data_IF_858708019006
#
_entry.id   IF_858708019006
#
_cell.length_a   1.000
_cell.length_b   1.000
_cell.length_c   1.000
_cell.angle_alpha   90.00
_cell.angle_beta   90.00
_cell.angle_gamma   90.00
#
_symmetry.space_group_name_H-M   'P 1'
#
loop_
_entity.id
_entity.type
_entity.pdbx_description
1 polymer ?
#
# COMPACT_ATOMS: atom_id res chain seq x y z
N UNK A 1 29.86 -3.41 2.85
CA UNK A 1 28.46 -2.93 3.49
C UNK A 1 27.87 -2.91 1.84
N UNK A 2 26.71 -3.49 1.69
CA UNK A 2 26.25 -2.91 0.40
C UNK A 2 25.36 -1.71 0.24
N UNK A 3 25.63 -0.98 -0.19
CA UNK A 3 24.65 0.66 -0.94
C UNK A 3 23.22 -0.31 -0.94
N UNK A 4 22.34 0.61 -0.21
CA UNK A 4 20.67 0.50 -0.39
C UNK A 4 20.69 1.51 -1.48
N UNK A 5 19.72 0.77 -2.46
CA UNK A 5 19.34 1.41 -3.61
C UNK A 5 18.35 2.94 -3.32
N UNK A 6 18.34 3.75 -3.98
CA UNK A 6 17.09 5.10 -3.68
C UNK A 6 16.12 4.33 -3.66
N UNK A 7 15.65 3.41 -4.18
CA UNK A 7 14.66 3.11 -4.51
C UNK A 7 13.57 2.14 -3.60
N UNK A 8 14.71 1.27 -2.79
CA UNK A 8 14.82 0.64 -1.09
C UNK A 8 14.43 1.54 -0.23
N UNK A 9 15.15 2.96 0.06
CA UNK A 9 15.05 3.52 0.49
C UNK A 9 13.40 4.41 0.61
N UNK A 10 13.19 4.60 -0.81
CA UNK A 10 12.03 5.57 -1.07
C UNK A 10 10.95 4.32 -0.66
N UNK A 11 10.93 2.76 -0.91
CA UNK A 11 9.85 2.41 -0.70
C UNK A 11 9.91 1.72 0.78
N UNK A 12 10.95 1.73 1.61
CA UNK A 12 10.51 1.64 3.28
C UNK A 12 9.93 2.80 3.71
N UNK A 13 10.54 4.45 3.09
CA UNK A 13 10.21 5.70 3.99
C UNK A 13 8.93 5.85 3.10
N UNK A 14 8.72 5.31 2.06
CA UNK A 14 7.18 5.50 1.38
C UNK A 14 5.94 4.25 2.62
N UNK A 15 6.20 3.27 2.57
CA UNK A 15 5.70 1.97 3.72
C UNK A 15 5.28 2.84 4.89
N UNK A 16 6.57 3.43 5.69
CA UNK A 16 6.46 3.52 7.40
C UNK A 16 5.68 4.82 7.11
N UNK A 17 5.28 6.10 6.29
CA UNK A 17 4.62 6.99 5.54
C UNK A 17 3.05 6.82 5.94
N UNK A 18 2.89 5.41 5.30
CA UNK A 18 1.50 4.74 5.09
C UNK A 18 1.17 4.25 6.26
N UNK A 19 1.41 3.54 6.99
CA UNK A 19 1.89 2.57 8.24
C UNK A 19 1.32 3.90 9.22
N UNK A 20 1.95 4.97 9.37
CA UNK A 20 1.85 6.26 10.42
C UNK A 20 0.35 6.71 10.20
N UNK A 21 0.11 7.31 8.80
CA UNK A 21 -1.16 7.58 8.09
C UNK A 21 -2.03 6.86 8.59
N UNK A 22 -2.29 5.57 8.90
CA UNK A 22 -3.44 4.66 8.86
C UNK A 22 -3.27 5.05 10.58
N UNK A 23 -2.24 4.63 11.02
CA UNK A 23 -2.00 5.16 12.77
C UNK A 23 -2.89 6.21 12.87
N UNK A 24 -2.73 7.24 12.29
CA UNK A 24 -3.21 8.03 12.64
C UNK A 24 -4.78 8.78 12.25
N UNK A 25 -5.06 7.59 11.30
CA UNK A 25 -6.57 7.84 10.44
C UNK A 25 -7.52 7.28 11.63
N UNK A 26 -6.83 6.75 12.66
CA UNK A 26 -7.75 5.74 13.40
C UNK A 26 -7.35 5.94 15.13
N UNK A 27 -6.27 6.79 15.32
CA UNK A 27 -6.29 7.15 16.51
C UNK A 27 -6.72 8.26 16.96
N UNK A 28 -7.80 8.63 16.83
CA UNK A 28 -8.49 9.99 17.36
C UNK A 28 -7.89 11.65 17.24
N UNK A 29 -6.91 11.66 16.64
CA UNK A 29 -6.18 12.63 16.35
C UNK A 29 -6.94 13.58 15.46
N UNK A 30 -7.74 13.15 14.23
CA UNK A 30 -8.92 13.63 13.51
C UNK A 30 -10.12 13.84 14.20
N UNK A 31 -11.47 14.83 13.85
CA UNK A 31 -12.26 14.83 14.49
C UNK A 31 -13.06 13.58 14.59
N UNK A 32 -12.82 12.86 13.36
CA UNK A 32 -13.42 11.40 12.38
C UNK A 32 -12.30 9.93 12.24
N UNK A 33 -13.27 9.14 13.06
CA UNK A 33 -12.25 7.97 12.53
C UNK A 33 -12.42 7.72 11.38
N UNK A 34 -11.82 6.57 9.92
CA UNK A 34 -12.28 6.36 8.82
C UNK A 34 -13.35 5.41 8.91
N UNK A 35 -13.32 4.51 9.87
CA UNK A 35 -14.30 3.60 10.40
C UNK A 35 -15.90 4.63 10.93
N UNK A 36 -15.69 5.92 11.15
CA UNK A 36 -16.92 6.51 12.15
C UNK A 36 -17.30 6.90 10.60
N UNK A 37 -16.70 7.70 9.63
CA UNK A 37 -16.94 8.36 8.40
C UNK A 37 -17.89 7.08 7.56
N UNK A 38 -17.15 5.98 7.58
CA UNK A 38 -18.06 4.55 6.85
C UNK A 38 -19.17 4.28 7.51
N UNK A 39 -19.62 4.38 8.63
CA UNK A 39 -20.44 4.08 9.39
C UNK A 39 -21.42 5.56 9.28
N UNK A 40 -20.88 6.16 9.38
CA UNK A 40 -21.90 7.45 9.06
C UNK A 40 -22.94 7.82 8.01
N UNK A 41 -22.37 7.14 6.45
CA UNK A 41 -22.79 7.18 5.59
C UNK A 41 -23.99 5.52 5.41
N UNK A 42 -25.29 5.87 5.53
CA UNK A 42 -26.36 5.07 5.29
C UNK A 42 -26.26 4.58 3.99
N UNK A 43 -25.78 3.72 3.31
CA UNK A 43 -25.62 2.94 2.14
C UNK A 43 -25.37 1.33 2.17
N UNK A 44 -26.56 1.02 2.03
CA UNK A 44 -26.75 -0.58 1.85
C UNK A 44 -25.23 -1.61 1.97
N UNK A 45 -24.43 -0.84 0.58
CA UNK A 45 -23.25 -1.72 0.29
C UNK A 45 -22.07 -1.40 1.48
N UNK A 46 -22.23 -0.79 2.57
CA UNK A 46 -21.20 -0.51 3.36
C UNK A 46 -20.99 -1.41 4.57
N UNK A 47 -20.02 -2.32 4.26
CA UNK A 47 -19.24 -2.99 5.41
C UNK A 47 -19.23 -2.61 6.74
N UNK A 48 -19.79 -3.49 7.78
CA UNK A 48 -19.57 -3.10 8.92
C UNK A 48 -17.89 -2.61 9.02
N UNK A 49 -17.60 -2.14 10.41
CA UNK A 49 -16.30 -0.94 10.65
C UNK A 49 -15.27 -2.60 10.74
N UNK A 50 -15.58 -3.75 11.16
CA UNK A 50 -14.92 -4.74 11.03
C UNK A 50 -13.99 -5.25 9.57
N UNK A 51 -14.57 -4.55 8.27
CA UNK A 51 -14.20 -4.77 7.05
C UNK A 51 -13.26 -4.02 6.93
N UNK A 52 -12.65 -2.56 7.73
CA UNK A 52 -11.19 -2.54 7.88
C UNK A 52 -9.92 -3.10 8.04
N UNK A 53 -10.60 -4.36 9.11
CA UNK A 53 -9.21 -5.32 9.40
C UNK A 53 -8.45 -5.84 8.26
N UNK A 54 -8.85 -5.94 7.19
CA UNK A 54 -8.43 -6.48 5.61
C UNK A 54 -7.09 -5.37 5.51
N UNK A 55 -6.95 -4.33 5.99
CA UNK A 55 -6.00 -3.44 5.74
C UNK A 55 -4.93 -3.72 6.91
N UNK A 56 -5.06 -4.51 7.93
CA UNK A 56 -4.00 -5.17 8.96
C UNK A 56 -3.31 -6.43 8.24
N UNK A 57 -3.91 -7.33 7.74
CA UNK A 57 -3.63 -8.35 6.72
C UNK A 57 -2.96 -7.69 5.29
N UNK A 58 -3.54 -6.33 4.51
CA UNK A 58 -1.99 -6.33 3.39
C UNK A 58 -0.55 -5.41 3.79
N UNK A 59 -1.05 -4.72 5.34
CA UNK A 59 -0.02 -4.02 5.74
C UNK A 59 1.00 -4.52 6.38
N UNK A 60 0.69 -5.84 6.66
CA UNK A 60 1.20 -7.13 6.89
C UNK A 60 2.44 -7.75 5.62
N UNK A 61 1.70 -8.04 4.73
CA UNK A 61 2.37 -8.24 3.44
C UNK A 61 3.48 -7.03 3.33
N UNK A 62 2.78 -5.97 3.61
CA UNK A 62 3.46 -4.92 2.67
C UNK A 62 5.03 -4.89 3.72
N UNK A 63 4.67 -4.85 5.05
CA UNK A 63 5.72 -4.93 5.48
C UNK A 63 7.21 -6.37 5.31
N UNK A 64 6.24 -7.39 4.91
CA UNK A 64 6.78 -8.71 4.20
C UNK A 64 7.63 -8.48 3.21
N UNK A 65 7.07 -7.63 2.54
CA UNK A 65 7.56 -7.22 1.01
C UNK A 65 8.97 -6.22 1.17
N UNK A 66 8.49 -5.16 2.27
CA UNK A 66 9.50 -4.43 2.52
C UNK A 66 10.86 -4.97 3.52
N UNK A 67 11.03 -5.84 3.95
CA UNK A 67 11.64 -6.96 4.37
C UNK A 67 12.47 -8.02 3.55
N UNK A 68 11.93 -8.42 2.19
CA UNK A 68 12.31 -9.19 1.03
C UNK A 68 13.15 -8.38 0.34
N UNK A 69 12.33 -7.13 0.40
CA UNK A 69 13.65 -6.17 -0.65
C UNK A 69 14.88 -6.00 -0.15
N UNK A 70 15.20 -6.44 1.30
CA UNK A 70 16.67 -6.56 1.59
C UNK A 70 17.71 -7.34 1.50
N UNK A 71 16.80 -8.16 1.01
CA UNK A 71 17.83 -9.33 0.29
C UNK A 71 18.55 -9.17 -0.76
N UNK A 72 19.65 -9.74 -0.59
CA UNK A 72 20.65 -9.64 -2.05
C UNK A 72 20.14 -10.42 -3.33
N UNK A 73 19.18 -11.09 -3.37
CA UNK A 73 18.45 -11.87 -4.07
C UNK A 73 17.55 -11.32 -4.97
N UNK A 74 16.21 -10.36 -4.20
CA UNK A 74 15.78 -9.42 -4.47
C UNK A 74 16.47 -8.35 -5.74
N UNK A 75 17.54 -7.55 -5.30
CA UNK A 75 18.60 -7.28 -5.78
C UNK A 75 19.02 -7.76 -7.48
N UNK A 76 19.42 -9.34 -7.32
CA UNK A 76 19.66 -9.63 -8.34
C UNK A 76 18.79 -10.04 -9.18
N UNK A 77 17.58 -9.67 -8.99
CA UNK A 77 16.54 -10.47 -9.94
C UNK A 77 15.63 -9.23 -10.49
N UNK A 78 16.17 -8.06 -10.25
CA UNK A 78 15.50 -7.01 -10.60
C UNK A 78 14.17 -6.64 -9.83
N UNK A 79 13.66 -7.17 -9.33
CA UNK A 79 12.13 -7.40 -8.71
C UNK A 79 12.13 -5.86 -7.75
N UNK A 80 13.16 -5.44 -7.67
CA UNK A 80 12.97 -4.18 -6.75
C UNK A 80 12.47 -2.65 -7.84
N UNK A 81 13.08 -3.01 -8.91
CA UNK A 81 13.07 -1.93 -10.04
C UNK A 81 12.03 -2.22 -10.81
N UNK A 82 11.08 -3.38 -10.84
CA UNK A 82 10.31 -3.77 -11.43
C UNK A 82 9.23 -3.16 -10.67
N UNK A 83 9.03 -2.94 -9.55
CA UNK A 83 8.16 -2.46 -8.66
C UNK A 83 8.05 -1.52 -7.48
N UNK A 84 9.55 -1.10 -7.37
CA UNK A 84 9.57 0.13 -6.46
C UNK A 84 8.81 1.20 -6.75
N UNK A 85 8.91 2.11 -8.22
CA UNK A 85 8.05 3.29 -8.42
C UNK A 85 6.65 3.11 -8.26
N UNK A 86 5.65 2.07 -8.41
CA UNK A 86 4.64 1.74 -8.69
C UNK A 86 4.22 1.65 -7.19
N UNK A 87 5.46 1.03 -6.29
CA UNK A 87 4.82 0.59 -4.77
C UNK A 87 4.99 2.56 -4.38
N UNK A 88 5.55 3.43 -4.50
CA UNK A 88 5.96 4.28 -3.77
C UNK A 88 4.78 4.78 -4.37
N UNK A 89 4.46 4.93 -5.75
CA UNK A 89 3.17 5.65 -6.15
C UNK A 89 1.82 5.19 -5.25
N UNK A 90 1.86 3.73 -5.16
CA UNK A 90 0.12 3.21 -3.99
C UNK A 90 0.35 3.53 -2.60
N UNK A 91 1.79 4.08 -2.16
CA UNK A 91 2.11 4.22 -0.88
C UNK A 91 1.71 5.94 -0.96
N UNK A 92 1.88 6.79 -1.79
CA UNK A 92 1.28 8.16 -1.82
C UNK A 92 -0.03 7.95 -2.01
N UNK A 93 -0.74 7.29 -2.84
CA UNK A 93 -2.15 7.39 -3.32
C UNK A 93 -3.00 6.67 -2.05
N UNK A 94 -2.37 5.88 -1.29
CA UNK A 94 -3.53 5.00 0.14
C UNK A 94 -2.98 6.58 0.99
N UNK A 95 -2.29 7.24 1.16
CA UNK A 95 -2.03 8.42 2.78
C UNK A 95 -2.97 9.68 1.60
N UNK A 96 -2.65 9.52 0.23
CA UNK A 96 -3.73 10.86 0.12
C UNK A 96 -5.28 10.14 -0.10
N UNK A 97 -5.56 9.43 -0.23
CA UNK A 97 -7.01 8.37 -0.20
C UNK A 97 -7.50 8.94 1.22
N UNK A 98 -6.48 8.26 2.54
CA UNK A 98 -6.67 8.49 3.76
C UNK A 98 -6.89 9.80 4.24
N UNK A 99 -6.72 10.77 4.34
CA UNK A 99 -6.42 12.45 3.93
C UNK A 99 -8.08 12.97 3.12
N UNK A 100 -7.81 12.49 2.21
CA UNK A 100 -9.47 13.06 1.36
C UNK A 100 -10.78 12.31 1.99
N UNK A 101 -10.27 10.96 2.39
CA UNK A 101 -11.84 10.63 2.77
C UNK A 101 -11.73 10.96 4.56
N UNK A 102 -11.41 11.02 5.47
CA UNK A 102 -11.11 12.43 6.69
C UNK A 102 -11.99 13.32 6.09
N UNK A 103 -11.19 14.05 5.33
CA UNK A 103 -12.27 15.14 5.10
C UNK A 103 -13.32 15.48 4.32
N UNK A 104 -14.29 14.35 4.43
CA UNK A 104 -15.29 14.02 3.55
C UNK A 104 -15.55 14.20 2.04
N UNK A 105 -14.50 14.45 1.66
CA UNK A 105 -13.99 14.62 0.12
C UNK A 105 -13.62 13.31 -0.70
N UNK A 106 -14.95 12.49 -0.03
CA UNK A 106 -15.59 10.63 -0.75
C UNK A 106 -15.30 11.03 -2.43
N UNK A 107 -15.65 11.98 -3.15
CA UNK A 107 -15.01 11.83 -5.12
C UNK A 107 -14.03 11.90 -5.19
N UNK A 108 -12.91 12.83 -4.24
CA UNK A 108 -11.78 12.58 -4.85
C UNK A 108 -10.71 11.80 -4.29
N UNK A 109 -11.44 11.09 -3.05
CA UNK A 109 -11.14 10.12 -2.36
C UNK A 109 -11.07 8.48 -3.67
N UNK A 110 -11.89 8.19 -4.11
CA UNK A 110 -12.22 7.24 -5.27
C UNK A 110 -11.38 7.93 -6.22
N UNK A 111 -11.07 8.44 -6.67
CA UNK A 111 -10.00 8.88 -7.48
C UNK A 111 -8.61 8.18 -7.21
N UNK A 112 -8.11 8.85 -5.90
CA UNK A 112 -6.99 8.18 -5.62
C UNK A 112 -7.14 6.61 -5.12
N UNK A 113 -7.96 6.26 -4.94
CA UNK A 113 -8.52 4.72 -4.92
C UNK A 113 -7.98 3.74 -6.21
N UNK A 114 -8.65 4.44 -7.59
CA UNK A 114 -8.26 4.14 -8.56
C UNK A 114 -6.82 4.24 -9.18
N UNK A 115 -6.32 5.63 -8.34
CA UNK A 115 -4.38 5.01 -8.64
C UNK A 115 -3.70 3.97 -7.83
N UNK A 116 -4.32 3.91 -6.97
CA UNK A 116 -3.95 2.36 -6.11
C UNK A 116 -4.08 1.79 -6.79
N UNK A 117 -5.62 1.32 -7.44
CA UNK A 117 -5.79 -0.05 -7.82
C UNK A 117 -4.67 -0.19 -9.78
N UNK A 118 -4.65 0.94 -10.44
CA UNK A 118 -3.62 1.33 -11.15
C UNK A 118 -2.58 0.56 -10.79
N UNK A 119 -1.77 1.11 -10.02
CA UNK A 119 -0.73 1.01 -9.53
C UNK A 119 -0.36 -0.50 -9.26
N UNK A 120 -1.86 -1.11 -8.56
CA UNK A 120 -1.16 -3.02 -8.27
C UNK A 120 -1.58 -3.66 -10.06
N UNK A 121 -2.29 -2.89 -10.40
CA UNK A 121 -2.09 -3.56 -11.85
C UNK A 121 -0.61 -3.39 -12.47
N UNK A 122 -0.54 -2.48 -12.62
CA UNK A 122 0.95 -2.12 -13.02
C UNK A 122 2.10 -3.04 -12.25
N UNK A 123 2.07 -2.98 -11.06
CA UNK A 123 3.09 -4.13 -10.45
C UNK A 123 2.50 -5.40 -10.94
N UNK A 124 1.58 -6.09 -10.73
CA UNK A 124 0.85 -7.79 -11.27
C UNK A 124 2.05 -7.57 -12.68
N UNK A 125 1.58 -6.45 -13.20
CA UNK A 125 2.07 -7.17 -14.70
C UNK A 125 3.26 -7.31 -14.87
N UNK A 126 4.05 -6.06 -14.29
CA UNK A 126 5.52 -6.13 -14.08
C UNK A 126 5.89 -7.18 -13.25
N UNK A 127 5.59 -7.77 -12.39
CA UNK A 127 6.34 -9.19 -12.05
C UNK A 127 6.01 -10.10 -12.85
N UNK A 128 5.40 -10.45 -13.50
CA UNK A 128 4.83 -11.70 -14.57
C UNK A 128 4.03 -12.53 -13.88
N UNK A 129 3.24 -12.58 -12.61
CA UNK A 129 2.94 -13.55 -11.72
C UNK A 129 1.88 -14.46 -12.91
N UNK A 130 2.57 -15.63 -12.53
CA UNK A 130 1.95 -17.29 -13.59
C UNK A 130 3.05 -17.01 -15.48
N UNK A 131 3.56 -15.92 -15.08
CA UNK A 131 4.52 -16.19 -16.28
C UNK A 131 5.78 -16.86 -16.70
N UNK A 132 6.15 -16.74 -15.18
CA UNK A 132 7.38 -17.08 -15.05
C UNK A 132 8.06 -18.27 -14.10
N UNK A 133 8.67 -19.40 -14.17
CA UNK A 133 9.15 -20.50 -13.56
C UNK A 133 10.00 -19.82 -12.80
N UNK A 134 9.83 -19.93 -11.67
CA UNK A 134 10.49 -19.45 -10.38
C UNK A 134 11.01 -20.12 -10.41
N UNK A 135 12.66 -19.86 -10.28
CA UNK A 135 13.46 -20.55 -10.19
C UNK A 135 14.03 -21.02 -8.71
N UNK A 136 14.79 -21.99 -8.13
CA UNK A 136 14.82 -22.64 -6.99
C UNK A 136 15.53 -21.54 -6.00
N UNK A 137 16.63 -20.84 -6.55
CA UNK A 137 17.27 -20.07 -5.85
C UNK A 137 16.24 -18.80 -5.29
N UNK A 138 14.99 -18.75 -6.14
CA UNK A 138 14.30 -17.28 -5.63
C UNK A 138 12.93 -18.13 -5.02
N UNK A 139 13.04 -19.41 -4.73
CA UNK A 139 11.23 -19.88 -3.77
C UNK A 139 11.94 -19.38 -2.54
#
# INVERSE_FOLDING_TARGET
MKSLSLLQIGNFVALIATLIMNGLSNSGIFPNTVGDLGNSRAIFFLPETYVFAIWGVIYVGLIGFAIYQLRPVAKANGTVDRVGYWFVLSCLANITWLVLFLYDLVWLSTVAMLVILYALIMIYRRLGIGQRTIDWQER
#
